data_IF_362713211745
#
_entry.id   IF_362713211745
#
_cell.length_a   1.000
_cell.length_b   1.000
_cell.length_c   1.000
_cell.angle_alpha   90.00
_cell.angle_beta   90.00
_cell.angle_gamma   90.00
#
_symmetry.space_group_name_H-M   'P 1'
#
loop_
_entity.id
_entity.type
_entity.pdbx_description
1 polymer ?
#
# COMPACT_ATOMS: atom_id res chain seq x y z
N UNK A 1 6.06 -25.15 -5.21
CA UNK A 1 4.88 -24.14 -4.93
C UNK A 1 4.02 -24.00 -6.10
N UNK A 2 2.44 -24.13 -5.79
CA UNK A 2 1.64 -23.68 -6.97
C UNK A 2 1.88 -22.22 -7.18
N UNK A 3 1.34 -21.74 -8.47
CA UNK A 3 1.60 -20.93 -8.76
C UNK A 3 0.88 -19.62 -7.88
N UNK A 4 1.01 -18.62 -7.71
CA UNK A 4 -0.20 -17.36 -6.84
C UNK A 4 0.50 -16.58 -7.50
N UNK A 5 -1.12 -16.00 -7.84
CA UNK A 5 -1.32 -14.59 -9.14
C UNK A 5 -1.55 -13.66 -7.62
N UNK A 6 -0.74 -12.24 -8.39
CA UNK A 6 -1.36 -11.23 -7.10
C UNK A 6 -1.44 -10.09 -8.22
N UNK A 7 -2.55 -9.30 -8.17
CA UNK A 7 -3.11 -7.76 -8.79
C UNK A 7 -2.55 -6.86 -7.87
N UNK A 8 -2.25 -6.13 -8.02
CA UNK A 8 -1.97 -4.67 -7.04
C UNK A 8 -1.83 -3.14 -7.81
N UNK A 9 -2.45 -2.38 -7.10
CA UNK A 9 -2.27 -0.71 -7.29
C UNK A 9 -1.90 0.27 -6.46
N UNK A 10 -1.38 1.26 -6.47
CA UNK A 10 -0.74 1.73 -8.28
C UNK A 10 0.88 0.77 -7.79
N UNK A 11 1.90 1.09 -9.26
CA UNK A 11 3.19 0.57 -9.00
C UNK A 11 4.15 2.02 -8.69
N UNK A 12 5.18 1.88 -8.03
CA UNK A 12 5.76 2.59 -7.86
C UNK A 12 7.19 2.84 -8.94
N UNK A 13 7.59 2.09 -9.78
CA UNK A 13 8.36 2.22 -10.85
C UNK A 13 8.13 1.85 -11.94
N UNK A 14 8.16 0.51 -12.11
CA UNK A 14 7.94 -0.15 -12.85
C UNK A 14 6.01 -0.79 -12.86
N UNK A 15 5.56 -0.64 -14.32
CA UNK A 15 4.21 -1.32 -14.54
C UNK A 15 3.91 -2.65 -13.78
N UNK A 16 4.90 -3.37 -14.69
CA UNK A 16 5.05 -4.62 -14.07
C UNK A 16 4.72 -5.29 -12.81
N UNK A 17 5.22 -4.44 -12.01
CA UNK A 17 4.49 -4.10 -10.65
C UNK A 17 3.14 -4.57 -10.22
N UNK A 18 2.24 -4.47 -11.02
CA UNK A 18 0.80 -4.87 -10.65
C UNK A 18 0.63 -5.86 -10.83
N UNK A 19 1.63 -6.72 -11.45
CA UNK A 19 1.07 -8.17 -11.89
C UNK A 19 2.04 -9.25 -11.25
N UNK A 20 2.02 -10.10 -10.15
CA UNK A 20 3.37 -11.08 -10.31
C UNK A 20 2.34 -12.30 -9.85
N UNK A 21 3.53 -13.17 -10.08
CA UNK A 21 3.49 -14.99 -9.93
C UNK A 21 3.95 -15.32 -8.80
N UNK A 22 4.18 -15.95 -7.83
CA UNK A 22 5.00 -16.06 -6.78
C UNK A 22 6.26 -15.09 -6.23
N UNK A 23 5.29 -13.71 -6.50
CA UNK A 23 6.66 -12.78 -6.11
C UNK A 23 7.33 -11.61 -7.46
N UNK A 24 7.58 -12.71 -8.44
CA UNK A 24 7.83 -12.33 -9.61
C UNK A 24 7.17 -11.34 -10.60
N UNK A 25 7.54 -10.11 -11.07
CA UNK A 25 6.81 -9.44 -12.42
C UNK A 25 6.26 -10.30 -13.46
N UNK A 26 5.05 -10.30 -14.03
CA UNK A 26 4.64 -10.24 -15.37
C UNK A 26 6.48 -9.79 -16.24
N UNK A 27 6.41 -10.89 -17.28
CA UNK A 27 7.53 -10.64 -18.19
C UNK A 27 7.39 -8.90 -19.19
N UNK A 28 7.90 -8.24 -19.24
CA UNK A 28 7.76 -7.31 -20.31
C UNK A 28 7.65 -7.64 -22.11
N UNK A 29 7.74 -8.47 -22.34
CA UNK A 29 7.61 -9.84 -23.33
C UNK A 29 5.21 -9.78 -23.47
N UNK A 30 5.56 -10.14 -22.28
CA UNK A 30 3.91 -10.43 -21.70
C UNK A 30 3.36 -9.64 -22.18
N UNK A 31 3.64 -8.25 -21.62
CA UNK A 31 3.16 -7.04 -21.41
C UNK A 31 3.02 -6.72 -22.75
N UNK A 32 4.09 -6.65 -23.51
CA UNK A 32 3.91 -6.08 -25.03
C UNK A 32 3.10 -6.67 -25.97
N UNK A 33 2.99 -7.76 -25.64
CA UNK A 33 2.32 -8.90 -26.52
C UNK A 33 0.94 -8.76 -26.18
N UNK A 34 0.42 -8.77 -25.21
CA UNK A 34 -0.89 -8.80 -24.87
C UNK A 34 -1.50 -7.02 -25.31
N UNK A 35 -0.26 -6.17 -25.22
CA UNK A 35 -0.61 -4.93 -25.32
C UNK A 35 -1.10 -4.82 -27.56
N UNK A 36 -0.12 -5.64 -27.93
CA UNK A 36 -0.25 -5.45 -29.41
C UNK A 36 -1.34 -6.00 -29.65
N UNK A 37 -2.00 -7.30 -29.17
CA UNK A 37 -3.72 -7.86 -29.45
C UNK A 37 -4.31 -6.84 -28.87
N UNK A 38 -4.28 -5.93 -27.85
CA UNK A 38 -5.42 -5.67 -27.49
C UNK A 38 -5.55 -4.13 -28.27
N UNK A 39 -4.78 -3.87 -29.00
CA UNK A 39 -5.00 -2.53 -29.95
C UNK A 39 -5.41 -2.67 -31.00
N UNK A 40 -5.62 -3.81 -31.60
CA UNK A 40 -6.39 -4.59 -32.44
C UNK A 40 -8.06 -4.68 -32.34
N UNK A 41 -8.65 -4.57 -31.36
CA UNK A 41 -9.85 -4.80 -31.01
C UNK A 41 -10.24 -3.03 -30.52
N UNK A 42 -11.55 -2.26 -30.98
CA UNK A 42 -12.32 -1.28 -30.81
C UNK A 42 -13.00 -1.13 -29.55
N UNK A 43 -12.06 -1.38 -28.44
CA UNK A 43 -12.34 -1.57 -27.23
C UNK A 43 -12.16 -0.17 -26.61
N UNK A 44 -13.28 0.52 -25.76
CA UNK A 44 -13.60 1.29 -25.11
C UNK A 44 -13.73 1.15 -23.28
N UNK A 45 -11.97 0.62 -23.17
CA UNK A 45 -11.92 0.22 -22.22
C UNK A 45 -10.91 1.10 -21.13
N UNK A 46 -10.78 1.76 -19.96
CA UNK A 46 -10.11 2.24 -19.25
C UNK A 46 -8.90 1.73 -18.80
N UNK A 47 -7.70 2.50 -18.62
CA UNK A 47 -6.43 1.83 -18.83
C UNK A 47 -6.26 0.63 -17.02
N UNK A 48 -7.21 0.90 -16.09
CA UNK A 48 -7.27 -0.28 -15.11
C UNK A 48 -8.00 -1.73 -15.53
N UNK A 49 -9.03 -0.71 -16.81
CA UNK A 49 -10.09 -2.33 -17.17
C UNK A 49 -8.66 -3.30 -17.65
N UNK A 50 -8.06 -2.58 -18.99
CA UNK A 50 -7.16 -3.39 -19.67
C UNK A 50 -5.98 -3.86 -18.56
N UNK A 51 -5.39 -3.37 -18.10
CA UNK A 51 -4.51 -4.13 -16.98
C UNK A 51 -5.04 -5.24 -15.97
N UNK A 52 -6.62 -5.04 -15.86
CA UNK A 52 -6.74 -6.25 -15.25
C UNK A 52 -6.92 -7.53 -15.86
N UNK A 53 -7.50 -7.09 -16.92
CA UNK A 53 -7.64 -7.97 -18.52
C UNK A 53 -6.48 -8.98 -18.62
N UNK A 54 -5.48 -7.64 -18.55
CA UNK A 54 -3.68 -8.24 -18.75
C UNK A 54 -3.58 -9.53 -17.46
N UNK A 55 -4.01 -9.12 -16.48
CA UNK A 55 -3.54 -10.09 -15.46
C UNK A 55 -4.05 -11.40 -15.27
N UNK A 56 -5.86 -11.14 -15.12
CA UNK A 56 -6.48 -12.56 -15.45
C UNK A 56 -5.54 -13.66 -16.53
N UNK A 57 -5.35 -13.00 -18.11
CA UNK A 57 -5.09 -13.55 -18.93
C UNK A 57 -3.74 -14.15 -18.53
N UNK A 58 -2.64 -13.34 -18.18
CA UNK A 58 -1.21 -13.91 -17.71
C UNK A 58 -1.70 -15.08 -16.34
N UNK A 59 -2.64 -14.44 -15.53
CA UNK A 59 -2.75 -15.59 -14.68
C UNK A 59 -3.24 -17.07 -15.01
N UNK A 60 -4.64 -16.89 -15.86
CA UNK A 60 -4.73 -17.93 -16.42
C UNK A 60 -3.87 -19.06 -17.14
N UNK A 61 -2.99 -18.52 -17.87
CA UNK A 61 -2.22 -19.18 -19.17
C UNK A 61 -0.89 -19.51 -18.10
N UNK A 62 -0.20 -19.11 -16.75
CA UNK A 62 0.21 -19.89 -15.88
C UNK A 62 -0.27 -20.71 -14.73
N UNK A 63 -1.77 -20.94 -15.25
CA UNK A 63 -2.54 -22.03 -13.97
C UNK A 63 -2.28 -21.45 -12.61
N UNK A 64 -2.18 -20.35 -12.42
CA UNK A 64 -2.67 -20.41 -10.88
C UNK A 64 -3.74 -20.92 -10.00
N UNK A 65 -3.33 -20.99 -8.81
CA UNK A 65 -3.88 -21.83 -8.30
C UNK A 65 -4.73 -21.23 -7.12
N UNK A 66 -4.02 -20.15 -6.88
CA UNK A 66 -4.75 -18.95 -6.27
C UNK A 66 -4.66 -17.26 -7.07
N UNK A 67 -5.61 -16.79 -6.84
CA UNK A 67 -5.50 -15.36 -7.59
C UNK A 67 -5.66 -14.08 -6.42
N UNK A 68 -5.24 -13.38 -5.95
CA UNK A 68 -5.08 -12.42 -4.92
C UNK A 68 -5.16 -10.78 -6.24
N UNK A 69 -6.59 -10.10 -5.80
CA UNK A 69 -7.11 -9.12 -6.29
C UNK A 69 -7.42 -7.78 -5.50
N UNK A 70 -6.47 -6.51 -5.80
CA UNK A 70 -6.61 -5.65 -4.82
C UNK A 70 -8.01 -4.90 -5.84
N UNK A 71 -8.56 -4.01 -5.00
CA UNK A 71 -9.53 -3.80 -5.98
C UNK A 71 -8.62 -1.94 -5.96
N UNK A 72 -9.11 -1.81 -7.65
CA UNK A 72 -8.40 -0.27 -7.16
C UNK A 72 -8.99 0.89 -6.48
N UNK A 73 -10.24 0.74 -6.94
CA UNK A 73 -11.51 2.24 -5.99
C UNK A 73 -11.92 1.57 -5.63
N UNK A 74 -12.87 1.98 -4.59
CA UNK A 74 -14.02 1.66 -4.30
C UNK A 74 -14.01 0.00 -3.48
N UNK A 75 -15.06 -1.16 -4.79
CA UNK A 75 -14.88 -1.85 -4.69
C UNK A 75 -16.14 -2.49 -5.91
N UNK A 76 -17.24 -1.62 -5.40
CA UNK A 76 -19.03 -1.70 -6.36
C UNK A 76 -19.02 -2.19 -7.75
N UNK A 77 -17.86 -0.67 -8.53
CA UNK A 77 -17.89 -0.23 -9.69
C UNK A 77 -16.32 -1.09 -10.05
N UNK A 78 -15.63 -0.81 -9.36
CA UNK A 78 -14.64 -1.50 -9.27
C UNK A 78 -14.03 -2.64 -10.47
N UNK A 79 -13.12 -2.80 -11.17
CA UNK A 79 -12.90 -3.69 -12.41
C UNK A 79 -13.13 -5.07 -11.98
N UNK A 80 -11.83 -5.04 -10.82
CA UNK A 80 -12.12 -6.50 -10.38
C UNK A 80 -13.34 -6.90 -9.84
N UNK A 81 -14.37 -6.19 -9.41
CA UNK A 81 -15.67 -6.56 -9.23
C UNK A 81 -16.47 -7.62 -9.87
N UNK A 82 -15.79 -7.98 -11.50
CA UNK A 82 -16.48 -8.57 -11.77
C UNK A 82 -16.35 -10.46 -11.48
N UNK A 83 -15.44 -10.83 -10.74
CA UNK A 83 -15.02 -11.98 -10.26
C UNK A 83 -16.07 -12.11 -9.22
N UNK A 84 -15.93 -14.11 -9.28
CA UNK A 84 -16.64 -13.95 -7.94
C UNK A 84 -15.66 -14.59 -7.11
N UNK A 85 -15.16 -14.23 -6.12
CA UNK A 85 -13.95 -14.79 -4.92
C UNK A 85 -14.59 -15.93 -4.32
N UNK A 86 -13.18 -16.83 -3.53
CA UNK A 86 -13.48 -17.70 -2.70
C UNK A 86 -13.85 -16.94 -1.38
N UNK A 87 -13.42 -15.79 -1.06
CA UNK A 87 -13.20 -15.12 -0.05
C UNK A 87 -12.68 -13.51 -0.81
N UNK A 88 -14.17 -12.99 0.49
CA UNK A 88 -14.05 -11.22 -0.28
C UNK A 88 -13.35 -11.02 1.34
N UNK A 89 -12.28 -9.59 1.23
CA UNK A 89 -11.34 -9.32 2.18
C UNK A 89 -11.80 -7.50 2.04
N UNK A 90 -12.18 -7.50 3.29
CA UNK A 90 -12.18 -5.76 3.66
C UNK A 90 -11.49 -4.78 4.82
N UNK A 91 -10.17 -4.70 4.56
CA UNK A 91 -9.70 -3.96 5.32
C UNK A 91 -9.79 -3.43 6.29
N UNK A 92 -9.33 -1.71 6.40
CA UNK A 92 -10.06 -0.82 6.99
C UNK A 92 -10.70 0.50 6.23
N UNK A 93 -11.44 1.60 6.71
CA UNK A 93 -12.28 2.67 6.09
C UNK A 93 -11.72 3.47 6.20
N UNK A 94 -10.98 4.16 5.34
CA UNK A 94 -10.36 5.56 5.27
C UNK A 94 -11.23 6.34 4.23
N UNK A 95 -10.63 8.04 4.87
CA UNK A 95 -11.61 8.71 4.15
C UNK A 95 -10.46 9.37 2.55
N UNK A 96 -10.77 8.52 1.83
CA UNK A 96 -9.74 8.48 0.66
C UNK A 96 -10.78 8.46 -0.50
N UNK A 97 -9.77 9.26 -1.88
CA UNK A 97 -11.26 9.24 -3.12
C UNK A 97 -12.28 9.97 -3.22
N UNK A 98 -12.43 11.00 -2.01
CA UNK A 98 -13.88 11.12 -1.91
C UNK A 98 -14.79 11.69 -2.67
N UNK A 99 -13.92 12.53 -4.25
CA UNK A 99 -14.43 12.73 -5.02
C UNK A 99 -15.43 11.27 -6.04
N UNK A 100 -15.46 9.98 -5.59
CA UNK A 100 -15.80 9.12 -6.52
C UNK A 100 -16.30 8.03 -5.91
N UNK A 101 -16.01 8.50 -4.00
CA UNK A 101 -16.77 7.11 -3.17
C UNK A 101 -17.74 7.84 -2.43
N UNK A 102 -17.86 9.10 -2.27
CA UNK A 102 -18.56 10.04 -1.42
C UNK A 102 -17.80 10.67 -0.07
N UNK A 103 -18.34 11.58 0.64
CA UNK A 103 -17.67 12.19 1.82
C UNK A 103 -17.66 12.10 3.17
N UNK A 104 -18.43 10.51 3.29
CA UNK A 104 -18.61 10.41 4.63
C UNK A 104 -18.48 8.52 4.79
N UNK A 105 -17.65 8.65 5.96
CA UNK A 105 -17.20 7.05 6.15
C UNK A 105 -18.24 5.87 5.75
N UNK A 106 -19.76 6.04 5.57
CA UNK A 106 -20.87 4.72 5.62
C UNK A 106 -20.63 5.11 4.33
N UNK A 107 -20.24 6.02 3.69
CA UNK A 107 -20.51 5.92 2.26
C UNK A 107 -19.86 5.03 1.21
N UNK A 108 -18.03 5.67 1.82
CA UNK A 108 -17.38 4.55 1.55
C UNK A 108 -17.13 3.63 1.39
N UNK A 109 -17.84 2.82 3.08
CA UNK A 109 -18.00 1.54 3.65
C UNK A 109 -19.22 0.87 2.20
N UNK A 110 -20.30 1.80 1.99
CA UNK A 110 -21.01 0.85 1.20
C UNK A 110 -20.33 0.71 -0.16
N UNK A 111 -19.82 1.63 -0.76
CA UNK A 111 -18.58 1.69 -1.83
C UNK A 111 -18.23 -0.07 -1.80
N UNK A 112 -17.11 0.21 -0.92
CA UNK A 112 -16.31 -1.69 -0.41
C UNK A 112 -17.02 -2.35 -0.16
N UNK A 113 -18.10 -2.27 0.52
CA UNK A 113 -19.18 -3.45 0.55
C UNK A 113 -19.58 -4.36 -0.87
N UNK A 114 -19.58 -3.42 -2.28
CA UNK A 114 -20.21 -4.00 -3.13
C UNK A 114 -19.29 -4.90 -3.95
N UNK A 115 -17.77 -5.63 -2.90
CA UNK A 115 -17.15 -6.57 -3.52
C UNK A 115 -18.11 -7.84 -2.74
N UNK A 116 -18.97 -7.91 -1.87
CA UNK A 116 -19.96 -8.81 -1.45
C UNK A 116 -20.80 -9.90 -2.14
N UNK A 117 -20.27 -11.03 -2.22
CA UNK A 117 -20.91 -11.42 -3.18
C UNK A 117 -21.98 -13.17 -2.64
N UNK A 118 -22.97 -13.23 -3.12
CA UNK A 118 -23.80 -14.37 -3.05
C UNK A 118 -22.99 -15.59 -2.58
N UNK A 119 -23.31 -15.81 -1.04
CA UNK A 119 -22.87 -17.18 -0.77
C UNK A 119 -21.64 -17.13 -0.18
N UNK A 120 -20.83 -16.12 -0.62
CA UNK A 120 -18.94 -16.08 -0.67
C UNK A 120 -18.71 -15.43 0.58
N UNK A 121 -17.48 -16.41 1.94
CA UNK A 121 -17.27 -15.56 3.19
C UNK A 121 -16.96 -14.59 2.75
N UNK A 122 -16.90 -13.60 3.87
CA UNK A 122 -16.28 -12.16 3.81
C UNK A 122 -15.28 -12.20 5.48
N UNK A 123 -14.28 -11.44 5.50
CA UNK A 123 -13.38 -11.04 6.19
C UNK A 123 -13.39 -9.67 6.61
N UNK A 124 -13.69 -8.87 6.95
CA UNK A 124 -13.71 -7.50 7.41
C UNK A 124 -12.93 -7.40 8.76
N UNK A 125 -11.88 -6.58 8.84
CA UNK A 125 -11.19 -5.52 9.44
C UNK A 125 -11.72 -4.33 10.06
N UNK A 126 -12.47 -3.75 9.98
CA UNK A 126 -13.34 -2.47 10.16
C UNK A 126 -13.76 -3.03 11.52
N UNK A 127 -13.66 -2.06 12.34
CA UNK A 127 -13.47 -2.18 13.99
C UNK A 127 -14.49 -1.27 14.53
N UNK A 128 -15.24 -0.19 14.18
CA UNK A 128 -15.77 1.14 14.15
C UNK A 128 -17.47 -0.11 13.88
N UNK A 129 -18.43 0.29 15.02
CA UNK A 129 -19.50 -0.34 14.92
C UNK A 129 -20.40 -0.31 13.67
N UNK A 130 -20.47 1.37 13.80
CA UNK A 130 -21.28 1.56 13.26
C UNK A 130 -20.52 1.93 11.66
N UNK A 131 -19.98 1.27 11.38
CA UNK A 131 -19.66 1.04 9.89
C UNK A 131 -19.37 -0.58 9.44
N UNK A 132 -19.39 -1.42 10.25
CA UNK A 132 -19.79 -3.02 10.40
C UNK A 132 -21.01 -3.30 9.94
N UNK A 133 -22.08 -2.37 10.67
CA UNK A 133 -23.18 -2.12 10.29
C UNK A 133 -23.75 -2.60 8.73
N UNK A 134 -23.09 -1.85 7.87
CA UNK A 134 -22.91 -1.59 6.59
C UNK A 134 -22.40 -2.79 5.96
N UNK A 135 -21.15 -3.69 6.55
CA UNK A 135 -20.93 -4.96 5.92
C UNK A 135 -21.31 -6.04 6.47
N UNK A 136 -22.72 -5.73 7.76
CA UNK A 136 -23.30 -6.92 7.81
C UNK A 136 -24.97 -7.21 7.52
N UNK A 137 -25.13 -5.93 6.91
CA UNK A 137 -26.55 -5.48 6.42
C UNK A 137 -26.16 -6.61 4.91
N UNK A 138 -25.36 -5.62 4.36
CA UNK A 138 -24.68 -6.05 3.27
C UNK A 138 -24.78 -7.56 2.69
N UNK A 139 -23.66 -7.94 3.81
CA UNK A 139 -23.97 -9.23 3.88
C UNK A 139 -24.50 -10.35 3.94
N UNK A 140 -25.94 -9.92 4.63
CA UNK A 140 -27.36 -10.84 5.38
C UNK A 140 -28.17 -10.64 4.32
N UNK A 141 -27.97 -9.63 3.01
CA UNK A 141 -29.03 -9.47 2.04
C UNK A 141 -28.18 -10.42 0.96
N UNK A 142 -26.99 -10.69 0.94
CA UNK A 142 -26.55 -11.58 -0.36
C UNK A 142 -26.10 -13.19 0.70
N UNK A 143 -26.83 -13.30 1.45
CA UNK A 143 -26.21 -14.86 2.58
C UNK A 143 -25.11 -14.98 2.14
N UNK A 144 -24.44 -13.92 2.75
CA UNK A 144 -22.35 -14.38 2.92
C UNK A 144 -22.37 -14.60 4.32
N UNK A 145 -21.99 -15.26 4.56
CA UNK A 145 -20.80 -15.96 6.28
C UNK A 145 -19.82 -14.85 6.47
N UNK A 146 -19.98 -13.57 7.25
CA UNK A 146 -19.09 -12.43 7.60
C UNK A 146 -18.67 -12.51 8.96
N UNK A 147 -17.16 -12.53 9.19
CA UNK A 147 -16.59 -12.35 10.45
C UNK A 147 -15.84 -11.26 10.17
N UNK A 148 -15.98 -10.70 11.47
CA UNK A 148 -14.90 -9.38 11.75
C UNK A 148 -13.91 -10.17 12.33
N UNK A 149 -12.78 -9.31 12.21
CA UNK A 149 -11.53 -9.89 13.01
C UNK A 149 -11.87 -9.24 14.07
N UNK A 150 -11.83 -10.53 14.97
CA UNK A 150 -11.60 -10.18 16.46
C UNK A 150 -10.40 -10.66 17.10
N UNK A 151 -9.88 -11.31 16.73
CA UNK A 151 -8.50 -12.12 17.18
C UNK A 151 -7.34 -10.89 17.42
N UNK A 152 -6.76 -10.69 18.56
CA UNK A 152 -5.69 -10.51 18.46
C UNK A 152 -4.85 -11.63 18.19
N UNK A 153 -4.30 -11.36 16.89
CA UNK A 153 -3.55 -12.50 16.15
C UNK A 153 -2.27 -12.29 16.59
N UNK A 154 -2.17 -13.04 17.56
CA UNK A 154 -1.24 -13.98 18.48
C UNK A 154 -0.17 -13.60 18.43
N UNK A 155 0.30 -13.29 20.03
CA UNK A 155 2.17 -13.14 20.48
C UNK A 155 3.07 -12.83 19.17
N UNK A 156 2.62 -13.41 18.77
CA UNK A 156 3.90 -13.64 17.12
C UNK A 156 3.86 -12.72 16.39
N UNK A 157 3.00 -11.68 16.43
CA UNK A 157 2.64 -10.76 15.94
C UNK A 157 3.48 -9.41 16.17
N UNK A 158 3.47 -9.80 17.71
CA UNK A 158 3.80 -7.99 18.35
C UNK A 158 4.84 -7.59 17.46
N UNK A 159 5.99 -8.17 16.88
CA UNK A 159 7.09 -7.36 16.19
C UNK A 159 6.95 -6.63 15.21
N UNK A 160 5.87 -6.86 14.46
CA UNK A 160 5.09 -6.05 13.47
C UNK A 160 5.30 -4.49 13.48
N UNK A 161 5.25 -4.03 12.67
CA UNK A 161 4.53 -2.24 12.38
C UNK A 161 3.09 -2.55 13.14
N UNK A 162 2.70 -1.54 13.59
CA UNK A 162 1.32 -1.89 14.54
C UNK A 162 0.20 -2.09 13.47
N UNK A 163 0.14 -1.15 11.85
CA UNK A 163 -0.55 -1.23 11.09
C UNK A 163 -0.58 -2.55 10.24
N UNK A 164 0.79 -3.13 10.39
CA UNK A 164 0.92 -4.70 9.84
C UNK A 164 0.51 -5.78 10.55
N UNK A 165 0.25 -5.55 11.89
CA UNK A 165 -0.34 -6.40 13.26
C UNK A 165 -1.98 -6.77 12.22
N UNK A 166 -2.57 -6.01 12.11
CA UNK A 166 -4.13 -5.97 11.12
C UNK A 166 -3.94 -6.59 10.20
N UNK A 167 -3.41 -5.78 9.45
CA UNK A 167 -2.76 -6.77 8.05
C UNK A 167 -2.46 -7.95 7.90
N UNK A 168 -1.44 -8.24 9.06
CA UNK A 168 -1.15 -9.97 8.66
C UNK A 168 -2.23 -10.78 9.39
N UNK A 169 -2.95 -10.16 10.22
CA UNK A 169 -4.28 -10.63 11.38
C UNK A 169 -5.22 -11.05 9.93
N UNK A 170 -5.17 -10.03 9.29
CA UNK A 170 -6.49 -10.64 8.34
C UNK A 170 -6.28 -11.54 7.37
N UNK A 171 -4.84 -11.59 6.40
CA UNK A 171 -4.68 -12.46 6.02
C UNK A 171 -4.69 -13.71 6.72
N UNK A 172 -4.12 -14.19 7.71
CA UNK A 172 -3.99 -15.40 8.22
C UNK A 172 -5.62 -15.82 8.49
N UNK A 173 -6.18 -15.12 9.05
CA UNK A 173 -7.84 -15.27 9.08
C UNK A 173 -8.33 -15.49 7.65
N UNK A 174 -7.79 -15.08 6.70
CA UNK A 174 -8.10 -15.07 4.93
C UNK A 174 -7.85 -16.85 4.88
N UNK A 175 -6.53 -16.93 5.21
CA UNK A 175 -6.05 -18.85 5.12
C UNK A 175 -6.71 -19.39 5.71
N UNK A 176 -6.94 -19.31 6.51
CA UNK A 176 -7.90 -20.20 7.53
C UNK A 176 -9.23 -20.23 6.97
N UNK A 177 -9.76 -19.29 6.83
CA UNK A 177 -11.36 -19.35 5.72
C UNK A 177 -11.12 -20.70 4.45
N UNK A 178 -10.05 -20.04 3.67
CA UNK A 178 -9.76 -21.08 2.83
C UNK A 178 -9.05 -22.40 3.14
N UNK A 179 -8.91 -22.87 4.70
CA UNK A 179 -8.25 -24.31 4.76
C UNK A 179 -7.02 -24.24 4.62
N UNK A 180 -6.36 -22.98 3.98
CA UNK A 180 -4.87 -22.75 3.79
C UNK A 180 -3.63 -23.22 4.77
N UNK A 181 -3.12 -23.98 5.29
CA UNK A 181 -2.20 -24.25 6.43
C UNK A 181 -1.39 -22.97 6.51
N UNK A 182 -1.26 -22.81 7.91
CA UNK A 182 -0.35 -21.44 8.22
C UNK A 182 0.90 -22.13 9.17
N UNK A 183 0.45 -23.59 10.14
CA UNK A 183 1.60 -23.89 11.19
C UNK A 183 3.19 -23.59 10.79
N UNK A 184 3.52 -22.77 9.31
CA UNK A 184 4.72 -22.92 9.07
C UNK A 184 4.95 -21.19 9.07
N UNK A 185 4.26 -20.62 8.39
CA UNK A 185 4.62 -18.81 8.98
C UNK A 185 4.30 -18.27 10.00
N UNK A 186 5.52 -17.71 9.66
CA UNK A 186 6.26 -17.17 10.59
C UNK A 186 6.16 -15.41 10.66
N UNK A 187 4.85 -14.40 10.70
CA UNK A 187 4.49 -13.30 10.15
C UNK A 187 5.25 -12.49 10.40
N UNK A 188 6.25 -13.02 10.93
CA UNK A 188 7.94 -11.33 11.26
C UNK A 188 8.80 -11.64 10.16
N UNK A 189 9.39 -12.93 10.00
CA UNK A 189 9.99 -12.84 8.99
C UNK A 189 9.52 -12.97 7.60
N UNK A 190 7.93 -13.68 7.21
CA UNK A 190 6.84 -12.69 6.12
C UNK A 190 7.43 -11.65 5.97
N UNK A 191 6.95 -10.38 6.65
CA UNK A 191 7.30 -9.41 6.75
C UNK A 191 8.24 -8.66 5.92
N UNK A 192 9.52 -9.13 7.20
CA UNK A 192 10.86 -9.05 6.51
C UNK A 192 11.55 -9.35 4.95
N UNK A 193 11.12 -10.50 4.56
CA UNK A 193 11.55 -10.93 3.19
C UNK A 193 10.66 -10.59 2.15
N UNK A 194 9.03 -10.09 2.56
CA UNK A 194 8.02 -10.02 1.56
C UNK A 194 8.52 -8.60 0.38
N UNK A 195 9.31 -7.76 1.00
CA UNK A 195 10.26 -6.77 0.20
C UNK A 195 11.00 -7.42 -1.05
N UNK A 196 12.00 -7.93 -0.60
CA UNK A 196 12.62 -8.70 -1.58
C UNK A 196 12.00 -9.68 -2.29
N UNK A 197 11.22 -10.50 -1.79
CA UNK A 197 10.53 -11.88 -2.60
C UNK A 197 9.73 -11.27 -3.74
N UNK A 198 9.10 -9.78 -3.14
CA UNK A 198 7.82 -10.01 -4.11
C UNK A 198 7.96 -8.17 -4.56
N UNK A 199 9.16 -7.30 -4.32
CA UNK A 199 9.34 -6.28 -4.60
C UNK A 199 7.85 -4.88 -3.92
N UNK A 200 7.05 -5.55 -3.30
CA UNK A 200 5.81 -4.95 -2.82
C UNK A 200 6.39 -3.93 -1.65
N UNK A 201 7.17 -2.71 -1.90
CA UNK A 201 7.71 -1.56 -1.62
C UNK A 201 6.94 -0.62 -1.49
N UNK A 202 7.54 0.16 -0.37
CA UNK A 202 6.89 1.46 0.53
C UNK A 202 5.51 1.32 1.41
N UNK A 203 5.73 0.36 2.15
CA UNK A 203 4.88 -0.01 3.45
C UNK A 203 5.78 -0.36 4.90
N UNK A 204 6.77 0.98 5.08
CA UNK A 204 7.62 0.63 6.27
C UNK A 204 8.65 -0.28 5.70
N UNK A 205 8.99 -0.51 4.58
CA UNK A 205 10.42 -1.17 3.88
C UNK A 205 11.62 -0.87 4.43
N UNK A 206 12.51 -1.85 5.11
CA UNK A 206 13.57 -1.27 5.17
C UNK A 206 14.13 -1.24 4.42
N UNK A 207 15.55 0.06 4.79
CA UNK A 207 16.71 0.40 3.90
C UNK A 207 17.40 -1.33 4.10
N UNK A 208 18.04 -1.46 2.83
CA UNK A 208 19.13 -2.47 2.70
C UNK A 208 20.79 -2.28 3.46
N UNK A 209 20.78 -0.91 3.22
CA UNK A 209 21.82 -0.08 3.25
C UNK A 209 22.40 0.20 4.37
N UNK A 210 21.22 0.86 4.57
CA UNK A 210 20.74 2.00 6.27
C UNK A 210 20.12 1.42 7.27
N UNK A 211 20.64 0.96 8.32
CA UNK A 211 20.05 0.74 9.71
C UNK A 211 18.97 1.70 10.22
N UNK A 212 17.97 1.05 10.36
CA UNK A 212 17.00 2.01 11.24
C UNK A 212 16.58 3.05 9.81
N UNK A 213 16.54 3.17 8.69
CA UNK A 213 16.20 3.90 7.62
C UNK A 213 14.55 3.26 6.96
N UNK A 214 13.95 3.48 6.80
CA UNK A 214 12.33 3.00 6.37
C UNK A 214 11.97 3.84 5.39
N UNK A 215 11.24 3.01 4.24
CA UNK A 215 10.29 3.89 3.09
C UNK A 215 9.10 3.60 3.15
N UNK A 216 8.19 4.58 3.20
CA UNK A 216 6.57 4.32 3.27
C UNK A 216 5.91 5.23 2.38
N UNK A 217 4.89 4.72 1.67
CA UNK A 217 4.40 5.63 0.90
C UNK A 217 3.25 6.34 1.28
N UNK A 218 2.65 6.59 2.78
CA UNK A 218 2.00 7.34 3.16
C UNK A 218 2.28 8.69 2.59
N UNK A 219 0.75 9.38 2.58
CA UNK A 219 0.66 10.94 1.73
C UNK A 219 -0.43 11.23 1.68
N UNK A 220 -1.38 10.77 2.99
CA UNK A 220 -1.87 11.77 3.67
C UNK A 220 -2.11 11.58 5.39
N UNK A 221 -2.93 12.45 6.02
CA UNK A 221 -2.70 12.74 7.41
C UNK A 221 -2.52 11.75 7.99
N UNK A 222 -4.03 10.75 7.98
CA UNK A 222 -4.45 9.52 8.16
C UNK A 222 -3.00 8.66 7.88
N UNK A 223 -2.64 8.09 7.40
CA UNK A 223 -1.04 7.24 6.72
C UNK A 223 -0.45 8.07 7.62
N UNK A 224 0.05 9.13 7.49
CA UNK A 224 1.54 9.61 8.40
C UNK A 224 1.34 9.22 9.74
N UNK A 225 0.11 9.26 9.89
CA UNK A 225 -0.35 9.10 11.86
C UNK A 225 -0.28 7.69 11.93
N UNK A 226 -0.68 6.63 10.91
CA UNK A 226 -0.33 5.56 11.07
C UNK A 226 1.44 5.01 11.42
N UNK A 227 1.64 5.31 10.18
CA UNK A 227 3.06 5.17 9.72
C UNK A 227 3.85 5.85 11.01
N UNK A 228 3.92 6.85 11.75
CA UNK A 228 4.38 7.44 12.64
C UNK A 228 4.27 6.65 13.93
N UNK A 229 2.84 6.25 14.34
CA UNK A 229 2.78 5.70 15.46
C UNK A 229 2.90 3.49 15.11
N UNK A 230 3.55 3.20 13.93
CA UNK A 230 4.32 1.83 14.01
C UNK A 230 4.75 1.75 14.14
N UNK A 231 6.07 3.09 14.22
CA UNK A 231 7.63 3.19 14.18
C UNK A 231 8.01 3.57 15.02
N UNK A 232 6.86 4.37 16.22
CA UNK A 232 7.27 4.38 17.64
C UNK A 232 7.04 3.16 18.32
N UNK A 233 5.71 2.27 17.90
CA UNK A 233 5.99 0.75 18.18
C UNK A 233 6.84 -0.09 17.89
N UNK A 234 7.93 0.38 17.10
CA UNK A 234 9.16 -0.29 16.94
C UNK A 234 10.70 0.47 17.62
N UNK A 235 10.01 1.16 18.64
CA UNK A 235 11.16 2.00 19.11
C UNK A 235 11.81 3.04 18.93
N UNK A 236 11.15 3.79 17.93
CA UNK A 236 11.66 4.89 17.18
C UNK A 236 11.26 6.01 18.45
N UNK A 237 12.84 6.76 18.72
CA UNK A 237 12.15 7.84 19.68
C UNK A 237 12.56 9.19 19.12
N UNK A 238 13.31 9.21 17.89
CA UNK A 238 13.84 10.33 17.38
C UNK A 238 13.51 9.86 15.76
N UNK A 239 12.50 10.71 15.74
CA UNK A 239 12.20 10.25 13.99
C UNK A 239 12.71 11.59 13.15
N UNK A 240 13.41 11.68 11.92
CA UNK A 240 14.34 12.43 10.70
C UNK A 240 13.51 12.19 9.27
N UNK A 241 12.67 12.98 9.49
CA UNK A 241 11.62 12.50 7.72
C UNK A 241 11.91 13.34 6.53
N UNK A 242 12.25 12.39 5.85
CA UNK A 242 12.42 12.95 4.11
C UNK A 242 11.48 12.90 3.60
N UNK A 243 10.94 14.14 3.42
CA UNK A 243 9.23 14.14 3.03
C UNK A 243 9.18 15.06 2.06
N UNK A 244 8.50 14.46 1.05
CA UNK A 244 7.92 15.35 0.05
C UNK A 244 6.82 15.02 -0.44
N UNK A 245 5.50 16.03 -0.97
CA UNK A 245 4.40 16.06 -1.47
C UNK A 245 3.69 16.86 -2.67
N UNK A 246 2.87 16.07 -3.36
CA UNK A 246 2.24 16.87 -4.59
C UNK A 246 1.89 18.28 -4.17
N UNK A 247 1.80 18.90 -5.31
CA UNK A 247 1.67 20.60 -4.98
C UNK A 247 0.04 20.59 -4.93
N UNK A 248 -1.12 19.47 -4.94
CA UNK A 248 -2.36 19.93 -4.35
C UNK A 248 -2.72 19.11 -3.25
N UNK A 249 -1.70 18.90 -2.26
CA UNK A 249 -1.79 18.56 -1.15
C UNK A 249 -2.06 19.52 -0.11
N UNK A 250 -2.52 19.40 0.90
CA UNK A 250 -2.81 20.55 1.97
C UNK A 250 -1.83 20.00 2.87
N UNK A 251 -0.42 20.98 3.46
CA UNK A 251 0.31 20.23 4.25
C UNK A 251 0.14 20.63 5.60
N UNK A 252 -0.79 21.12 6.16
CA UNK A 252 -1.49 21.89 7.63
C UNK A 252 -1.17 20.99 8.57
N UNK A 253 -1.80 19.23 8.09
CA UNK A 253 -1.37 18.12 8.71
C UNK A 253 0.00 18.10 9.53
N UNK A 254 1.14 18.23 9.26
CA UNK A 254 2.61 18.12 9.06
C UNK A 254 2.92 18.45 10.71
N UNK A 255 2.37 19.77 10.74
CA UNK A 255 2.06 20.44 12.46
C UNK A 255 2.01 19.90 13.43
N UNK A 256 1.18 18.80 13.25
CA UNK A 256 0.60 17.94 14.60
C UNK A 256 1.60 16.41 14.53
N UNK A 257 2.16 16.26 13.01
CA UNK A 257 3.09 15.35 12.72
C UNK A 257 4.20 15.14 14.11
N UNK A 258 4.64 14.39 14.96
CA UNK A 258 5.49 13.96 15.72
C UNK A 258 7.07 13.49 15.35
N UNK A 259 7.14 14.37 14.57
CA UNK A 259 8.64 14.61 13.89
C UNK A 259 9.53 15.70 14.41
N UNK A 260 10.53 14.90 14.55
CA UNK A 260 11.71 15.50 15.22
C UNK A 260 12.91 16.58 14.20
N UNK A 261 12.59 16.18 13.28
CA UNK A 261 13.43 17.05 11.73
C UNK A 261 12.91 16.13 10.87
N UNK A 262 13.06 17.42 9.41
CA UNK A 262 12.52 17.59 8.49
C UNK A 262 13.71 17.79 7.49
N UNK A 263 13.59 16.95 6.33
CA UNK A 263 14.34 17.25 5.27
C UNK A 263 13.57 17.12 3.94
N UNK A 264 12.96 18.60 3.71
CA UNK A 264 11.84 18.40 2.54
C UNK A 264 12.84 18.30 0.97
N UNK A 265 12.03 17.39 0.34
CA UNK A 265 12.24 16.79 -1.31
C UNK A 265 11.50 17.30 -2.04
N UNK A 266 11.98 17.47 -3.12
CA UNK A 266 11.03 17.14 -4.59
C UNK A 266 11.25 16.32 -5.21
N UNK A 267 10.30 15.77 -5.86
CA UNK A 267 10.54 14.46 -6.89
C UNK A 267 10.36 15.29 -8.17
N UNK A 268 10.30 14.01 -9.24
CA UNK A 268 10.83 14.58 -10.93
C UNK A 268 9.55 14.31 -11.46
N UNK A 269 8.02 13.72 -10.75
CA UNK A 269 6.70 13.75 -10.78
C UNK A 269 6.30 15.10 -11.08
N UNK A 270 5.70 15.53 -12.39
CA UNK A 270 5.24 17.21 -12.69
C UNK A 270 4.67 17.43 -11.63
N UNK A 271 3.50 16.65 -10.77
CA UNK A 271 2.73 17.19 -9.46
C UNK A 271 3.79 17.27 -8.09
N UNK A 272 5.09 17.13 -8.37
CA UNK A 272 5.91 17.87 -7.28
C UNK A 272 5.38 19.24 -6.64
N UNK A 273 5.08 19.36 -5.47
CA UNK A 273 5.35 20.90 -4.53
C UNK A 273 6.86 20.97 -5.09
N UNK A 274 7.62 21.98 -5.50
CA UNK A 274 8.71 22.56 -5.75
C UNK A 274 9.52 24.41 -5.29
N UNK A 275 10.73 24.24 -5.18
CA UNK A 275 11.10 25.88 -5.24
C UNK A 275 10.78 26.42 -3.65
N UNK A 276 10.25 27.89 -4.44
CA UNK A 276 9.79 28.78 -3.77
C UNK A 276 8.03 28.79 -2.97
N UNK A 277 7.69 27.81 -3.88
CA UNK A 277 6.26 27.48 -3.23
C UNK A 277 6.61 26.18 -2.32
N UNK A 278 7.07 25.48 -2.35
CA UNK A 278 7.63 24.58 -1.00
C UNK A 278 7.98 25.65 0.14
N UNK A 279 9.31 26.20 -0.18
CA UNK A 279 9.70 26.79 1.24
C UNK A 279 8.92 27.59 1.71
N UNK A 280 8.04 27.93 0.81
CA UNK A 280 6.80 29.60 1.41
C UNK A 280 5.78 29.20 2.33
N UNK A 281 5.40 27.53 1.58
CA UNK A 281 4.48 26.79 2.34
C UNK A 281 4.93 26.02 3.94
N UNK A 282 6.18 25.69 3.65
CA UNK A 282 7.04 25.02 4.63
C UNK A 282 7.21 25.79 5.91
N UNK A 283 7.50 27.04 5.81
CA UNK A 283 7.71 28.21 6.63
C UNK A 283 6.33 28.77 7.35
N UNK A 284 5.67 28.99 6.98
CA UNK A 284 3.91 29.02 7.34
C UNK A 284 3.49 27.99 8.43
N UNK A 285 4.30 27.02 8.02
CA UNK A 285 3.93 25.25 8.83
C UNK A 285 4.80 25.48 10.18
N UNK A 286 4.63 26.09 11.49
CA UNK A 286 5.55 26.04 12.56
C UNK A 286 6.32 24.28 13.13
N UNK A 287 6.98 24.67 11.93
CA UNK A 287 7.88 23.20 12.00
C UNK A 287 9.45 23.22 12.64
N UNK A 288 9.95 22.74 13.32
CA UNK A 288 11.08 22.29 13.75
C UNK A 288 11.70 21.90 13.24
N UNK A 289 13.60 22.66 13.26
CA UNK A 289 14.72 21.75 12.59
C UNK A 289 14.31 21.18 11.28
N UNK A 290 13.81 22.42 10.06
CA UNK A 290 13.71 22.22 8.79
C UNK A 290 14.86 22.41 7.62
N UNK A 291 14.98 21.55 6.66
CA UNK A 291 15.73 21.05 5.70
C UNK A 291 15.43 20.90 4.45
N UNK A 292 16.09 21.45 3.15
CA UNK A 292 15.67 21.30 2.13
C UNK A 292 16.87 20.32 1.30
N UNK A 293 16.55 19.63 0.90
CA UNK A 293 17.00 18.64 -0.30
C UNK A 293 16.77 18.70 -2.10
N UNK A 294 17.46 18.95 -3.21
CA UNK A 294 16.54 19.03 -4.60
C UNK A 294 16.37 17.90 -4.66
N UNK A 295 16.88 16.34 -4.28
CA UNK A 295 15.54 14.93 -4.50
C UNK A 295 16.05 14.38 -3.28
N UNK A 296 15.03 12.88 -3.40
CA UNK A 296 15.61 11.87 -2.49
C UNK A 296 16.45 11.73 -2.09
N UNK A 297 17.16 11.32 -3.04
CA UNK A 297 18.67 10.42 -2.96
C UNK A 297 19.77 11.59 -1.69
N UNK A 298 19.48 13.21 -2.47
CA UNK A 298 20.05 14.12 -1.27
C UNK A 298 19.54 14.46 -0.02
N UNK A 299 18.76 14.29 -0.33
CA UNK A 299 17.31 14.42 0.96
C UNK A 299 17.64 12.72 2.82
N UNK A 300 18.11 11.95 1.85
CA UNK A 300 18.45 11.06 2.87
C UNK A 300 19.74 11.00 2.90
N UNK A 301 20.78 11.44 2.20
CA UNK A 301 22.31 11.93 2.36
C UNK A 301 22.14 12.99 3.28
N UNK A 302 21.41 13.74 3.37
CA UNK A 302 21.54 14.79 4.43
C UNK A 302 20.53 14.33 5.90
N UNK A 303 19.96 13.43 6.12
CA UNK A 303 19.43 13.72 6.86
C UNK A 303 20.31 12.13 7.60
N UNK A 304 21.17 11.67 7.13
CA UNK A 304 22.07 10.30 7.38
C UNK A 304 23.39 11.42 7.77
N UNK A 305 23.27 12.60 7.50
CA UNK A 305 24.72 13.55 8.29
C UNK A 305 24.13 14.45 9.29
N UNK A 306 22.81 14.34 9.33
CA UNK A 306 22.10 15.05 10.67
C UNK A 306 21.44 14.38 11.40
N UNK A 307 21.47 12.93 11.23
CA UNK A 307 21.03 12.24 12.23
C UNK A 307 22.45 12.09 13.41
N UNK A 308 21.23 12.02 14.63
CA UNK A 308 21.83 12.08 16.03
C UNK A 308 21.60 10.82 16.96
N UNK A 309 22.64 10.38 17.15
CA UNK A 309 22.51 8.88 18.34
C UNK A 309 21.94 8.00 16.76
N UNK A 310 21.37 7.25 17.12
CA UNK A 310 20.10 5.51 16.94
C UNK A 310 19.18 6.13 16.25
N UNK A 311 18.79 7.39 15.84
CA UNK A 311 17.67 8.02 15.64
C UNK A 311 16.97 7.54 13.94
N UNK A 312 15.66 7.69 13.68
CA UNK A 312 15.48 6.33 12.62
C UNK A 312 14.84 7.82 11.28
N UNK A 313 14.85 6.98 10.60
CA UNK A 313 14.97 8.00 9.25
C UNK A 313 13.59 7.23 8.64
N UNK A 314 12.84 8.07 8.35
CA UNK A 314 11.27 7.67 7.60
C UNK A 314 11.56 8.76 6.32
N UNK A 315 11.61 7.88 5.05
CA UNK A 315 11.58 8.33 3.48
C UNK A 315 10.04 8.45 3.27
N UNK A 316 9.21 9.24 3.53
CA UNK A 316 7.91 9.08 3.30
C UNK A 316 7.14 10.82 2.39
N UNK A 317 5.52 10.48 2.02
CA UNK A 317 5.03 11.65 2.06
C UNK A 317 4.08 11.22 0.42
N UNK A 318 4.74 10.14 -0.31
CA UNK A 318 5.08 10.34 -1.97
C UNK A 318 5.38 8.65 -2.68
N UNK A 319 4.18 8.30 -3.43
CA UNK A 319 4.82 7.33 -4.04
C UNK A 319 5.77 7.68 -5.15
N UNK A 320 5.58 9.12 -5.77
CA UNK A 320 6.41 9.91 -6.73
C UNK A 320 7.75 9.75 -6.13
N UNK A 321 7.99 10.23 -4.48
CA UNK A 321 8.91 10.24 -3.97
C UNK A 321 9.82 9.01 -3.88
N UNK A 322 8.95 7.95 -3.63
CA UNK A 322 9.87 6.58 -3.35
C UNK A 322 10.15 6.31 -4.85
N UNK A 323 9.20 6.49 -5.62
CA UNK A 323 10.20 5.98 -7.36
C UNK A 323 10.93 6.84 -7.48
N UNK A 324 11.63 7.97 -7.22
CA UNK A 324 12.80 8.34 -7.58
C UNK A 324 14.15 8.12 -6.43
N UNK A 325 14.07 7.06 -5.59
CA UNK A 325 15.07 6.79 -4.60
C UNK A 325 15.53 5.60 -5.29
N UNK A 326 17.11 6.05 -5.28
CA UNK A 326 18.07 4.71 -5.94
C UNK A 326 18.05 3.53 -5.29
N UNK A 327 17.78 3.74 -3.96
CA UNK A 327 17.73 2.04 -3.41
C UNK A 327 16.39 1.49 -3.64
N UNK A 328 15.38 1.99 -3.95
CA UNK A 328 14.34 1.35 -4.12
C UNK A 328 14.39 0.63 -5.83
N UNK A 329 14.38 1.90 -6.35
CA UNK A 329 14.57 1.08 -7.98
C UNK A 329 15.69 -0.56 -7.51
N UNK A 330 16.75 0.03 -6.99
CA UNK A 330 17.80 -1.00 -6.83
C UNK A 330 17.19 -2.42 -6.44
N UNK A 331 16.36 -2.64 -5.09
CA UNK A 331 15.25 -3.43 -4.57
C UNK A 331 14.50 -4.22 -5.42
N UNK A 332 13.39 -3.11 -6.74
CA UNK A 332 12.80 -4.03 -7.66
C UNK A 332 14.25 -4.67 -8.70
N UNK A 333 15.24 -3.93 -8.79
CA UNK A 333 15.76 -4.50 -10.02
C UNK A 333 16.78 -5.76 -9.54
N UNK A 334 16.69 -6.09 -8.29
CA UNK A 334 16.98 -7.03 -7.65
C UNK A 334 16.23 -8.14 -7.66
N UNK A 335 15.03 -8.10 -7.94
CA UNK A 335 13.65 -9.66 -8.16
C UNK A 335 13.95 -9.46 -9.67
N UNK A 336 15.09 -9.37 -10.26
CA UNK A 336 15.00 -9.81 -11.81
C UNK A 336 16.29 -10.72 -12.25
N UNK A 337 16.67 -11.19 -11.02
CA UNK A 337 17.93 -12.12 -11.11
C UNK A 337 17.74 -13.35 -11.02
#
# INVERSE_FOLDING_TARGET
>A
MAPVGLFTSPHLVDFRERIRINGRPIPEEQVTDFCNTVVQFEVDLSFFEITLGMALVYFEQEQCEYVVLETGMGGRLDATNVVTPLVSVITNIGLDHQAFLGNSLPEIAGEKAGIIKQGVPVICGEERPELQEVFRSKAANLNAPIQFQHRNVQATCDELPLYQRKNAALALETLGVLNIPTESLDPVSTWKNLFLDTGFLGRLTPSIQFPKLYYDASHNAAGMEATLKAMRSMGAEKITAVFGASNDKNLAHLTHSKVDQWVFCEFSNARSYRGKHLQETVEKLSLTQVHFAADVNQGIEKALKLRQEDSTILVTGSFFLLSDCHEIRRMLLQGDQ
#
